data_IF_906026357404
#
_entry.id   IF_906026357404
#
_cell.length_a   1.000
_cell.length_b   1.000
_cell.length_c   1.000
_cell.angle_alpha   90.00
_cell.angle_beta   90.00
_cell.angle_gamma   90.00
#
_symmetry.space_group_name_H-M   'P 1'
#
loop_
_entity.id
_entity.type
_entity.pdbx_description
1 polymer ?
#
# COMPACT_ATOMS: atom_id res chain seq x y z
N UNK A 1 -0.30 10.21 3.70
CA UNK A 1 0.83 10.84 2.92
C UNK A 1 1.41 12.03 2.99
N UNK A 2 1.23 13.59 3.01
CA UNK A 2 1.17 14.67 3.52
C UNK A 2 1.56 15.26 4.76
N UNK A 3 0.95 14.76 5.85
CA UNK A 3 1.39 14.73 7.24
C UNK A 3 3.07 14.06 7.55
N UNK A 4 3.17 13.12 6.85
CA UNK A 4 4.51 12.43 7.18
C UNK A 4 5.35 12.94 6.56
N UNK A 5 5.16 13.08 5.28
CA UNK A 5 5.78 14.06 3.92
C UNK A 5 6.65 15.31 5.21
N UNK A 6 5.56 16.00 5.70
CA UNK A 6 5.87 17.25 5.99
C UNK A 6 6.56 17.14 7.50
N UNK A 7 6.58 16.39 8.51
CA UNK A 7 7.35 15.40 9.33
C UNK A 7 8.68 15.18 9.17
N UNK A 8 8.65 14.82 8.18
CA UNK A 8 10.17 14.43 7.54
C UNK A 8 11.02 15.35 6.90
N UNK A 9 10.31 16.47 6.17
CA UNK A 9 10.52 17.97 5.90
C UNK A 9 11.05 18.69 6.80
N UNK A 10 10.50 18.87 8.22
CA UNK A 10 11.28 19.16 9.34
C UNK A 10 11.98 18.85 10.42
N UNK A 11 12.18 17.39 11.01
CA UNK A 11 12.51 16.60 11.66
C UNK A 11 13.88 15.84 11.00
N UNK A 12 14.81 15.98 11.58
CA UNK A 12 15.77 14.74 11.33
C UNK A 12 15.36 12.74 12.14
N UNK A 13 14.55 12.49 11.33
CA UNK A 13 13.59 11.60 11.09
C UNK A 13 14.77 10.11 11.08
N UNK A 14 15.12 9.55 12.21
CA UNK A 14 15.88 8.09 11.71
C UNK A 14 14.80 6.90 11.27
N UNK A 15 13.77 7.06 11.50
CA UNK A 15 12.77 5.85 11.30
C UNK A 15 11.41 6.38 11.60
N UNK A 16 10.23 5.58 11.15
CA UNK A 16 9.06 6.09 11.17
C UNK A 16 8.06 4.82 11.77
N UNK A 17 7.18 4.85 12.70
CA UNK A 17 6.79 3.75 13.13
C UNK A 17 5.26 4.19 12.85
N UNK A 18 4.19 3.58 11.99
CA UNK A 18 3.11 3.87 11.89
C UNK A 18 2.30 2.79 11.99
N UNK A 19 1.08 3.37 13.34
CA UNK A 19 0.32 1.90 13.99
C UNK A 19 -1.07 2.20 14.27
N UNK A 20 -1.88 1.88 14.17
CA UNK A 20 -3.19 2.10 13.92
C UNK A 20 -3.89 1.21 14.28
N UNK A 21 -5.28 1.25 13.76
CA UNK A 21 -6.68 -0.21 14.60
C UNK A 21 -6.74 -0.75 12.41
N UNK A 22 -6.95 -1.83 12.82
CA UNK A 22 -7.16 -2.54 11.35
C UNK A 22 -8.22 -3.41 11.45
N UNK A 23 -8.89 -4.01 10.10
CA UNK A 23 -9.57 -4.98 9.88
C UNK A 23 -8.61 -6.46 9.28
N UNK A 24 -8.70 -7.18 10.40
CA UNK A 24 -7.87 -8.72 9.67
C UNK A 24 -8.85 -9.47 8.93
N UNK A 25 -8.39 -10.43 8.42
CA UNK A 25 -9.23 -11.38 7.21
C UNK A 25 -8.94 -13.30 7.92
N UNK A 26 -7.68 -12.75 8.92
CA UNK A 26 -6.92 -14.35 9.25
C UNK A 26 -8.01 -14.42 10.70
N UNK A 27 -8.52 -15.90 10.43
CA UNK A 27 -9.66 -16.46 10.96
C UNK A 27 -9.22 -16.81 12.29
N UNK A 28 -8.17 -16.99 12.47
CA UNK A 28 -7.21 -17.21 13.94
C UNK A 28 -6.83 -16.03 14.81
N UNK A 29 -6.87 -14.88 14.26
CA UNK A 29 -7.16 -13.43 15.22
C UNK A 29 -7.86 -13.15 15.75
N UNK A 30 -8.05 -12.63 16.88
CA UNK A 30 -9.36 -12.18 17.92
C UNK A 30 -9.21 -10.33 17.62
N UNK A 31 -10.12 -9.94 18.00
CA UNK A 31 -10.64 -8.41 18.10
C UNK A 31 -9.23 -7.89 19.52
N UNK A 32 -8.70 -7.19 19.27
CA UNK A 32 -7.46 -6.51 19.93
C UNK A 32 -6.95 -7.88 20.01
N UNK A 33 -6.48 -8.59 19.37
CA UNK A 33 -4.82 -8.79 18.79
C UNK A 33 -4.18 -7.83 18.09
N UNK A 34 -2.85 -7.80 18.32
CA UNK A 34 -1.78 -6.90 17.26
C UNK A 34 -0.92 -7.67 16.75
N UNK A 35 -1.27 -7.01 15.33
CA UNK A 35 -0.09 -8.03 14.19
C UNK A 35 0.81 -6.58 13.88
N UNK A 36 1.93 -7.43 13.46
CA UNK A 36 2.82 -6.36 12.76
C UNK A 36 2.94 -7.10 11.14
N UNK A 37 3.06 -6.46 10.01
CA UNK A 37 2.95 -7.19 9.05
C UNK A 37 4.09 -7.33 8.67
N UNK A 38 4.62 -8.14 7.88
CA UNK A 38 5.89 -8.64 6.85
C UNK A 38 6.02 -8.09 5.21
N UNK A 39 4.89 -7.44 5.13
CA UNK A 39 4.78 -7.10 3.93
C UNK A 39 3.61 -6.00 3.61
N UNK A 40 3.57 -5.37 2.89
CA UNK A 40 2.94 -4.29 2.72
C UNK A 40 2.14 -3.61 1.49
N UNK A 41 1.12 -3.63 1.07
CA UNK A 41 0.56 -2.90 0.15
C UNK A 41 -0.78 -2.12 -0.37
N UNK A 42 -0.91 -0.99 -0.98
CA UNK A 42 -1.69 -0.41 -1.33
C UNK A 42 -2.97 -0.92 -1.88
N UNK A 43 -3.90 -1.42 -1.26
CA UNK A 43 -5.07 -1.54 -1.98
C UNK A 43 -5.87 -0.82 -2.81
N UNK A 44 -5.87 0.36 -2.61
CA UNK A 44 -6.33 1.23 -3.75
C UNK A 44 -6.28 1.74 -4.99
N UNK A 45 -5.29 1.13 -5.35
CA UNK A 45 -4.44 1.56 -7.00
C UNK A 45 -5.08 0.81 -8.25
N UNK A 46 -6.50 1.11 -8.20
CA UNK A 46 -7.34 0.45 -9.22
C UNK A 46 -7.89 1.51 -9.56
N UNK A 47 -7.87 1.10 -11.46
CA UNK A 47 -8.17 2.41 -12.11
C UNK A 47 -8.76 1.96 -13.60
N UNK A 48 -10.11 2.45 -13.90
CA UNK A 48 -10.65 2.42 -15.15
C UNK A 48 -9.63 2.83 -16.41
N UNK A 49 -9.81 1.47 -16.93
CA UNK A 49 -8.79 1.39 -18.27
C UNK A 49 -9.19 1.83 -19.90
N UNK A 50 -8.86 2.93 -20.33
CA UNK A 50 -9.40 3.26 -21.92
C UNK A 50 -8.88 2.11 -22.67
N UNK A 51 -9.84 1.37 -23.32
CA UNK A 51 -10.11 0.47 -23.96
C UNK A 51 -8.83 0.45 -25.37
N UNK A 52 -8.37 1.62 -25.58
CA UNK A 52 -7.29 2.12 -26.69
C UNK A 52 -5.74 2.05 -26.11
N UNK A 53 -5.48 1.91 -24.86
CA UNK A 53 -4.47 2.62 -24.38
C UNK A 53 -3.70 1.96 -23.52
N UNK A 54 -3.87 0.04 -23.57
CA UNK A 54 -3.52 -0.49 -22.32
C UNK A 54 -2.33 -1.74 -22.97
N UNK A 55 -1.03 -1.70 -22.66
CA UNK A 55 -0.01 -2.47 -22.65
C UNK A 55 -0.72 -3.48 -21.58
N UNK A 56 -1.46 -4.54 -21.32
CA UNK A 56 -1.88 -5.54 -20.38
C UNK A 56 -0.94 -6.05 -18.84
N UNK A 57 0.96 -5.89 -19.82
CA UNK A 57 1.86 -5.78 -19.44
C UNK A 57 2.76 -4.65 -17.90
N UNK A 58 1.58 -3.65 -18.17
CA UNK A 58 1.91 -2.87 -17.14
C UNK A 58 1.01 -2.60 -15.83
N UNK A 59 0.35 -3.23 -15.48
CA UNK A 59 -0.52 -3.69 -14.18
C UNK A 59 -0.33 -4.72 -13.67
N UNK A 60 -0.48 -4.92 -12.33
CA UNK A 60 -0.13 -6.23 -11.64
C UNK A 60 -1.35 -7.09 -12.04
N UNK A 61 -2.34 -6.49 -11.92
CA UNK A 61 -3.87 -7.65 -12.21
C UNK A 61 -4.86 -6.70 -13.22
N UNK A 62 -5.81 -7.40 -13.81
CA UNK A 62 -6.35 -6.64 -14.64
C UNK A 62 -7.53 -7.88 -14.68
N UNK A 63 -8.76 -6.57 -14.79
CA UNK A 63 -10.40 -7.46 -14.77
C UNK A 63 -11.17 -6.86 -16.19
N UNK A 64 -11.06 -8.19 -16.67
CA UNK A 64 -11.98 -7.18 -18.46
C UNK A 64 -13.85 -7.69 -18.04
N UNK A 65 -14.43 -6.74 -17.32
CA UNK A 65 -15.76 -6.40 -16.63
C UNK A 65 -16.49 -6.18 -18.23
N UNK A 66 -16.33 -5.08 -19.14
CA UNK A 66 -16.57 -5.50 -20.31
C UNK A 66 -17.49 -6.75 -21.20
N UNK A 67 -16.90 -7.71 -20.98
CA UNK A 67 -17.09 -9.16 -21.88
C UNK A 67 -18.10 -9.98 -20.73
N UNK A 68 -18.36 -9.37 -19.63
CA UNK A 68 -19.36 -9.94 -18.63
C UNK A 68 -21.06 -9.62 -18.87
N UNK A 69 -21.49 -10.11 -19.19
CA UNK A 69 -22.91 -10.25 -19.20
C UNK A 69 -24.44 -11.02 -19.12
N UNK A 70 -24.89 -10.80 -18.21
CA UNK A 70 -26.23 -11.09 -17.70
C UNK A 70 -27.18 -10.89 -18.03
N UNK A 71 -27.92 -10.82 -18.47
CA UNK A 71 -28.11 -12.13 -19.47
C UNK A 71 -27.12 -11.46 -20.64
N UNK A 72 -26.85 -12.99 -21.85
CA UNK A 72 -25.39 -13.20 -22.38
C UNK A 72 -26.27 -11.84 -23.55
N UNK A 73 -25.58 -11.14 -24.02
CA UNK A 73 -25.66 -10.25 -25.29
C UNK A 73 -24.75 -10.24 -26.28
N UNK A 74 -25.07 -9.45 -27.12
CA UNK A 74 -23.47 -9.06 -27.97
C UNK A 74 -23.03 -8.33 -27.90
N UNK A 75 -21.56 -8.69 -28.15
CA UNK A 75 -20.58 -7.19 -27.75
C UNK A 75 -20.43 -7.04 -25.84
N UNK A 76 -19.26 -6.35 -25.99
CA UNK A 76 -18.85 -5.90 -24.95
C UNK A 76 -19.89 -4.94 -23.77
N UNK A 77 -20.02 -5.00 -22.77
CA UNK A 77 -20.51 -4.27 -21.79
C UNK A 77 -19.51 -2.48 -21.53
N UNK A 78 -20.10 -1.48 -21.14
CA UNK A 78 -19.79 -0.25 -21.29
C UNK A 78 -18.84 -0.09 -20.14
N UNK A 79 -18.79 -0.81 -19.38
CA UNK A 79 -18.17 -0.91 -17.83
C UNK A 79 -16.61 -0.84 -18.61
N UNK A 80 -16.14 -1.91 -19.16
CA UNK A 80 -14.74 -1.90 -19.87
C UNK A 80 -13.87 -2.89 -19.18
N UNK A 81 -12.83 -2.28 -18.76
CA UNK A 81 -12.12 -2.95 -17.98
C UNK A 81 -11.01 -1.86 -16.78
N UNK A 82 -10.27 -2.55 -15.69
CA UNK A 82 -10.14 -1.85 -14.38
C UNK A 82 -8.85 -2.73 -14.46
N UNK A 83 -7.82 -2.15 -14.71
CA UNK A 83 -6.32 -2.48 -14.04
C UNK A 83 -5.39 -2.00 -12.45
N UNK A 84 -5.27 -3.10 -11.68
CA UNK A 84 -4.65 -2.82 -10.72
C UNK A 84 -2.89 -2.64 -10.64
N UNK A 85 -2.79 -1.58 -10.36
CA UNK A 85 -1.38 -0.51 -11.02
C UNK A 85 -0.44 -1.22 -9.66
N UNK A 86 0.96 -1.22 -10.25
CA UNK A 86 2.02 -1.05 -9.13
C UNK A 86 2.61 0.33 -8.22
N UNK A 87 2.84 -0.48 -7.10
CA UNK A 87 3.21 0.81 -6.27
C UNK A 87 4.40 1.74 -7.07
N UNK A 88 5.06 2.85 -6.95
CA UNK A 88 6.15 3.35 -7.38
C UNK A 88 6.96 3.51 -6.26
N UNK A 89 8.04 2.46 -5.65
CA UNK A 89 8.68 3.19 -4.70
C UNK A 89 10.21 3.76 -5.13
N UNK A 90 10.12 4.30 -4.23
CA UNK A 90 11.35 5.59 -5.05
C UNK A 90 12.23 5.77 -3.79
N UNK A 91 13.50 5.30 -3.62
CA UNK A 91 15.03 4.71 -3.05
C UNK A 91 15.95 6.15 -2.98
N UNK A 92 15.78 6.60 -1.24
CA UNK A 92 16.72 7.87 -0.87
C UNK A 92 17.94 7.50 -1.71
N UNK A 93 18.70 6.28 -1.91
CA UNK A 93 20.33 6.06 -2.63
C UNK A 93 20.21 5.61 -3.74
N UNK A 94 19.07 5.74 -4.69
CA UNK A 94 19.11 5.40 -6.36
C UNK A 94 19.39 6.42 -7.04
N UNK A 95 19.06 6.23 -8.07
CA UNK A 95 18.97 7.21 -8.97
C UNK A 95 17.47 8.01 -8.77
N UNK A 96 17.69 9.27 -8.80
CA UNK A 96 16.60 10.29 -8.43
C UNK A 96 16.06 10.09 -10.08
N UNK A 97 14.49 10.00 -9.69
CA UNK A 97 13.56 9.88 -10.64
C UNK A 97 13.39 8.68 -11.95
N UNK A 98 13.85 7.23 -11.00
CA UNK A 98 13.84 6.05 -10.93
C UNK A 98 12.92 5.49 -10.13
N UNK A 99 11.46 5.27 -10.41
CA UNK A 99 11.08 4.25 -9.17
C UNK A 99 11.11 3.07 -9.63
N UNK A 100 11.17 2.01 -8.39
CA UNK A 100 11.09 0.79 -8.86
C UNK A 100 9.56 0.22 -8.55
N UNK A 101 9.04 -0.26 -9.44
CA UNK A 101 7.55 -1.29 -9.65
C UNK A 101 7.15 -1.96 -8.78
N UNK A 102 6.93 -2.09 -7.49
CA UNK A 102 6.14 -3.08 -6.41
C UNK A 102 4.87 -3.30 -6.44
N UNK A 103 4.49 -4.65 -6.02
CA UNK A 103 3.60 -4.57 -5.79
C UNK A 103 3.18 -5.23 -4.20
N UNK A 104 4.40 -6.23 -3.32
CA UNK A 104 4.72 -6.06 -2.14
C UNK A 104 6.17 -4.78 -1.43
N UNK A 105 5.76 -4.36 -0.55
CA UNK A 105 6.49 -3.50 0.07
C UNK A 105 7.43 -4.87 1.47
N UNK A 106 8.17 -5.08 1.17
CA UNK A 106 8.69 -5.66 2.60
C UNK A 106 8.88 -5.05 3.67
N UNK A 107 8.41 -5.43 4.99
CA UNK A 107 9.06 -4.28 6.16
C UNK A 107 10.35 -5.37 6.87
N UNK A 108 11.22 -4.48 7.81
CA UNK A 108 12.43 -5.08 7.94
C UNK A 108 11.89 -5.67 9.88
N UNK A 109 12.67 -6.61 10.15
CA UNK A 109 12.47 -7.07 11.59
C UNK A 109 13.34 -6.34 12.51
N UNK A 110 14.22 -4.82 12.52
CA UNK A 110 14.66 -4.29 13.18
C UNK A 110 13.86 -3.45 13.64
N UNK A 111 13.26 -2.37 12.61
CA UNK A 111 11.91 -1.68 12.94
C UNK A 111 10.82 -2.11 13.94
N UNK A 112 10.52 -3.62 13.80
CA UNK A 112 9.23 -4.53 14.42
C UNK A 112 9.94 -4.73 15.48
N UNK A 113 10.97 -5.19 16.04
CA UNK A 113 11.55 -5.53 17.06
C UNK A 113 11.70 -4.02 18.23
N UNK A 114 12.01 -2.99 17.72
CA UNK A 114 12.05 -1.79 17.85
C UNK A 114 10.50 -0.67 18.33
N UNK A 115 9.57 -1.53 17.29
CA UNK A 115 8.18 -0.98 17.58
C UNK A 115 7.70 -2.04 18.75
N UNK A 116 8.07 -3.46 19.22
CA UNK A 116 7.35 -4.08 20.40
C UNK A 116 7.69 -3.20 21.39
N UNK A 117 9.34 -2.89 21.89
CA UNK A 117 10.03 -2.31 22.92
C UNK A 117 9.49 -1.08 23.41
N UNK A 118 8.45 -0.48 22.21
CA UNK A 118 7.95 0.68 22.87
C UNK A 118 6.60 0.86 23.34
N UNK A 119 6.86 1.32 24.82
CA UNK A 119 5.44 1.79 25.37
C UNK A 119 4.99 2.62 25.54
N UNK A 120 4.16 2.23 24.56
CA UNK A 120 3.09 3.71 24.15
C UNK A 120 1.75 3.74 24.47
N UNK A 121 1.45 4.57 25.00
CA UNK A 121 -0.46 5.02 25.24
C UNK A 121 -1.19 5.06 24.04
N UNK A 122 -1.79 3.89 23.87
CA UNK A 122 -2.25 3.47 22.76
C UNK A 122 -3.33 4.47 22.62
N UNK A 123 -3.25 5.52 22.09
CA UNK A 123 -4.51 6.49 22.03
C UNK A 123 -4.30 6.83 20.17
N UNK A 124 -4.42 6.00 19.53
CA UNK A 124 -4.00 6.44 17.84
C UNK A 124 -3.21 7.55 17.31
N UNK A 125 -2.20 7.13 16.70
CA UNK A 125 -1.29 7.95 16.44
C UNK A 125 -0.01 7.79 15.56
N UNK A 126 0.86 8.85 15.04
CA UNK A 126 1.96 8.34 14.54
C UNK A 126 2.94 8.43 15.64
N UNK A 127 4.13 8.08 15.43
CA UNK A 127 5.33 8.07 16.43
C UNK A 127 6.90 8.57 16.02
N UNK A 128 7.65 9.49 15.44
CA UNK A 128 8.93 9.74 15.11
C UNK A 128 9.85 9.49 16.42
N UNK A 129 10.59 9.04 15.82
CA UNK A 129 11.91 8.22 16.73
C UNK A 129 13.09 9.55 16.42
N UNK A 130 14.02 10.88 17.11
CA UNK A 130 14.14 11.49 16.80
C UNK A 130 15.26 11.53 18.23
N UNK A 131 17.28 11.87 17.57
CA UNK A 131 18.17 12.01 19.13
C UNK A 131 18.32 13.62 19.65
N UNK A 132 18.28 14.33 20.83
CA UNK A 132 18.27 15.19 21.14
C UNK A 132 19.42 16.26 20.27
#
# INVERSE_FOLDING_TARGET
AAATQQMIDVFNVKGIVHFGIAGNINNSMSIGDVSIPKQITDAGLWDWLNPEKGNRDEYVAYLDVGNYNVPQGDGNNMLGSIGYSYEELYSVTGQTNSPQKVFWINTTQEWLHLAADLEVVLKTGFLCVSNP
#
